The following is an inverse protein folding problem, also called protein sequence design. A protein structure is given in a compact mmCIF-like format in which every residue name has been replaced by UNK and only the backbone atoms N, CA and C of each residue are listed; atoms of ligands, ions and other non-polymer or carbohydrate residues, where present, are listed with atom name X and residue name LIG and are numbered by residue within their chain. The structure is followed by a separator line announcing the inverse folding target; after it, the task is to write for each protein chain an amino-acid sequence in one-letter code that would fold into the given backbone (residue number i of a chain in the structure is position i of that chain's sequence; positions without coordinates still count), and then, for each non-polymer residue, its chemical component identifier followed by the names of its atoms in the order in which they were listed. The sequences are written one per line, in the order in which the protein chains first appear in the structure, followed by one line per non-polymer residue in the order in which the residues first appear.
data_IF_628967213740
#
_entry.id   IF_628967213740
#
_cell.length_a   1.000
_cell.length_b   1.000
_cell.length_c   1.000
_cell.angle_alpha   90.00
_cell.angle_beta   90.00
_cell.angle_gamma   90.00
#
_symmetry.space_group_name_H-M   'P 1'
#
loop_
_entity.id
_entity.type
_entity.pdbx_description
1 polymer ?
#
# COMPACT_ATOMS: atom_id res chain seq x y z
N UNK A 1 10.44 -8.23 3.94
CA UNK A 1 10.22 -7.75 5.36
C UNK A 1 8.26 -8.34 5.50
N UNK A 2 8.21 -9.83 6.36
CA UNK A 2 6.74 -10.05 6.42
C UNK A 2 6.04 -8.88 7.57
N UNK A 3 4.92 -8.81 7.73
CA UNK A 3 4.01 -8.06 8.42
C UNK A 3 4.86 -8.71 10.12
N UNK A 4 4.62 -9.75 10.46
CA UNK A 4 4.78 -10.68 11.94
C UNK A 4 5.96 -10.38 11.96
N UNK A 5 6.98 -9.76 11.30
CA UNK A 5 8.09 -9.77 11.79
C UNK A 5 8.33 -8.35 12.60
N UNK A 6 7.49 -7.21 12.44
CA UNK A 6 6.94 -6.34 12.40
C UNK A 6 6.95 -6.28 14.56
N UNK A 7 5.52 -6.91 14.17
CA UNK A 7 4.68 -7.04 15.82
C UNK A 7 5.81 -8.27 16.67
N UNK A 8 6.78 -8.81 16.30
CA UNK A 8 7.66 -10.08 17.11
C UNK A 8 7.79 -9.48 18.22
N UNK A 9 8.30 -8.28 18.51
CA UNK A 9 8.26 -7.77 20.11
C UNK A 9 6.77 -7.43 20.86
N UNK A 10 5.76 -7.78 20.00
CA UNK A 10 4.55 -7.38 20.94
C UNK A 10 4.03 -8.86 21.13
N UNK A 11 4.40 -9.52 20.00
CA UNK A 11 3.99 -11.10 19.99
C UNK A 11 4.59 -11.35 21.41
N UNK A 12 5.96 -11.24 21.73
CA UNK A 12 6.88 -11.99 22.68
C UNK A 12 6.52 -11.51 24.05
N UNK A 13 5.82 -10.20 24.14
CA UNK A 13 5.34 -9.48 25.63
C UNK A 13 3.85 -9.82 25.57
N UNK A 14 3.08 -10.63 24.68
CA UNK A 14 1.82 -10.61 24.91
C UNK A 14 1.72 -11.59 26.27
N UNK A 15 0.69 -10.77 27.02
CA UNK A 15 0.08 -11.45 28.70
C UNK A 15 -0.43 -12.32 28.31
N UNK A 16 -0.23 -13.68 28.62
CA UNK A 16 -1.20 -15.17 28.35
C UNK A 16 -2.25 -14.57 29.74
N UNK A 17 -1.95 -13.84 30.85
CA UNK A 17 -3.16 -13.86 32.30
C UNK A 17 -4.63 -12.57 31.52
N UNK A 18 -4.01 -12.33 30.56
CA UNK A 18 -5.13 -11.42 29.77
C UNK A 18 -6.17 -11.78 29.17
N UNK A 19 -7.23 -12.06 29.38
CA UNK A 19 -8.90 -12.39 29.56
C UNK A 19 -9.33 -12.00 27.81
N UNK A 20 -8.29 -11.40 26.94
CA UNK A 20 -8.34 -11.63 25.49
C UNK A 20 -7.05 -12.80 24.70
N UNK A 21 -8.60 -13.32 24.36
CA UNK A 21 -8.14 -14.40 23.31
C UNK A 21 -7.23 -13.99 22.13
N UNK A 22 -5.56 -14.54 22.17
CA UNK A 22 -4.73 -14.95 21.36
C UNK A 22 -4.65 -14.21 19.88
N UNK A 23 -5.93 -14.68 19.06
CA UNK A 23 -6.34 -14.53 18.33
C UNK A 23 -6.79 -12.89 17.49
N UNK A 24 -7.66 -12.57 18.75
CA UNK A 24 -8.80 -11.28 18.54
C UNK A 24 -7.70 -10.97 19.61
N UNK A 25 -6.47 -10.54 19.94
CA UNK A 25 -5.50 -9.81 20.02
C UNK A 25 -4.49 -9.49 18.69
N UNK A 26 -4.13 -10.70 17.86
CA UNK A 26 -3.71 -10.32 16.44
C UNK A 26 -4.39 -9.60 15.59
N UNK A 27 -5.76 -10.00 15.58
CA UNK A 27 -6.69 -9.17 14.60
C UNK A 27 -6.59 -7.46 14.96
N UNK A 28 -6.23 -7.74 16.11
CA UNK A 28 -6.39 -5.77 16.25
C UNK A 28 -5.01 -5.07 15.71
N UNK A 29 -4.17 -5.75 15.76
CA UNK A 29 -2.91 -5.42 15.03
C UNK A 29 -3.20 -4.80 13.85
N UNK A 30 -4.02 -5.40 12.69
CA UNK A 30 -4.30 -5.39 11.50
C UNK A 30 -5.17 -3.89 11.19
N UNK A 31 -6.04 -3.75 12.02
CA UNK A 31 -7.53 -3.53 11.12
C UNK A 31 -7.28 -1.54 11.90
N UNK A 32 -6.60 -1.28 13.12
CA UNK A 32 -6.82 -0.01 13.73
C UNK A 32 -8.46 0.55 14.14
N UNK A 33 -8.84 -0.77 14.21
CA UNK A 33 -10.27 -1.06 14.50
C UNK A 33 -10.76 -1.34 16.15
N UNK A 34 -10.85 -0.07 17.28
CA UNK A 34 -11.56 -0.67 18.31
C UNK A 34 -12.25 -1.70 17.92
N UNK A 35 -11.88 -3.24 18.40
CA UNK A 35 -12.68 -4.45 18.82
C UNK A 35 -13.52 -3.99 19.75
N UNK A 36 -14.53 -4.13 19.80
CA UNK A 36 -15.35 -4.14 21.04
C UNK A 36 -15.33 -6.15 21.12
N UNK A 37 -15.55 -6.13 22.34
CA UNK A 37 -15.61 -7.47 22.35
C UNK A 37 -16.94 -8.57 21.99
N UNK A 38 -17.93 -7.35 21.50
CA UNK A 38 -19.10 -7.56 21.02
C UNK A 38 -19.42 -8.63 19.86
N UNK A 39 -18.10 -8.04 18.86
CA UNK A 39 -18.06 -8.13 16.96
C UNK A 39 -17.46 -9.15 17.00
N UNK A 40 -16.73 -10.17 18.10
CA UNK A 40 -16.19 -11.33 17.67
C UNK A 40 -17.18 -12.69 17.60
N UNK A 41 -18.43 -12.56 18.26
CA UNK A 41 -19.90 -13.42 18.39
C UNK A 41 -20.69 -13.26 17.06
N UNK A 42 -20.43 -12.49 16.18
CA UNK A 42 -21.36 -11.81 15.44
C UNK A 42 -21.28 -12.76 14.06
N UNK A 43 -20.40 -13.16 13.37
CA UNK A 43 -20.36 -14.01 11.97
C UNK A 43 -18.95 -14.97 12.12
N UNK A 44 -18.01 -15.33 12.73
CA UNK A 44 -16.85 -15.65 12.30
C UNK A 44 -16.35 -16.21 13.63
N UNK A 45 -16.04 -17.84 13.41
CA UNK A 45 -15.49 -18.32 14.12
C UNK A 45 -14.23 -18.36 15.21
N UNK A 46 -13.80 -18.56 15.82
CA UNK A 46 -12.46 -17.67 16.93
C UNK A 46 -11.44 -18.57 15.80
N UNK A 47 -11.43 -19.83 15.52
CA UNK A 47 -10.19 -20.75 15.12
C UNK A 47 -10.16 -19.74 13.66
N UNK A 48 -11.15 -19.22 12.42
CA UNK A 48 -11.10 -18.88 11.62
C UNK A 48 -10.49 -17.23 11.19
N UNK A 49 -10.99 -16.63 12.39
CA UNK A 49 -10.56 -15.41 12.63
C UNK A 49 -9.10 -15.56 12.87
N UNK A 50 -8.54 -16.31 13.43
CA UNK A 50 -7.38 -16.72 13.61
C UNK A 50 -5.96 -16.74 11.97
N UNK A 51 -7.18 -17.97 11.30
CA UNK A 51 -6.52 -18.25 10.42
C UNK A 51 -6.06 -17.30 9.48
N UNK A 52 -7.29 -16.21 9.23
CA UNK A 52 -7.37 -15.38 8.60
C UNK A 52 -6.28 -14.23 8.91
N UNK A 53 -5.96 -13.78 10.02
CA UNK A 53 -4.94 -12.90 10.84
C UNK A 53 -4.11 -13.68 10.91
N UNK A 54 -3.88 -14.82 11.01
CA UNK A 54 -2.24 -15.00 10.57
C UNK A 54 -2.11 -15.56 9.11
N UNK A 55 -2.73 -15.37 8.13
CA UNK A 55 -2.23 -15.64 6.88
C UNK A 55 -1.79 -13.61 6.44
N UNK A 56 -3.15 -12.85 6.82
CA UNK A 56 -2.55 -11.61 6.34
C UNK A 56 -1.35 -11.21 7.46
N UNK A 57 -0.91 -11.72 8.24
CA UNK A 57 0.56 -11.57 8.59
C UNK A 57 2.15 -11.74 8.20
N UNK A 58 1.27 -12.90 7.36
CA UNK A 58 2.52 -13.74 6.16
C UNK A 58 2.45 -12.81 5.13
N UNK A 59 1.37 -11.86 4.76
CA UNK A 59 2.05 -10.79 3.72
C UNK A 59 2.58 -10.59 3.93
N UNK A 60 3.84 -9.91 2.51
CA UNK A 60 4.84 -8.88 2.63
C UNK A 60 4.55 -7.64 3.01
N UNK A 61 4.94 -6.90 4.00
CA UNK A 61 5.25 -5.60 4.21
C UNK A 61 5.90 -4.70 3.41
N UNK A 62 4.60 -3.96 2.84
CA UNK A 62 4.80 -3.32 1.56
C UNK A 62 4.96 -1.81 2.71
N UNK A 63 5.93 -1.01 2.56
CA UNK A 63 6.06 0.23 3.27
C UNK A 63 5.66 1.51 2.41
N UNK A 64 4.85 2.28 3.38
CA UNK A 64 4.05 3.18 2.94
C UNK A 64 4.93 4.19 1.92
N UNK A 65 4.49 4.53 0.85
CA UNK A 65 5.25 5.65 0.21
C UNK A 65 4.76 7.19 0.56
N UNK A 66 5.82 8.48 0.75
CA UNK A 66 5.53 9.41 1.01
C UNK A 66 5.11 10.76 0.35
N UNK A 67 4.22 10.67 0.55
CA UNK A 67 3.42 11.85 -0.78
C UNK A 67 3.04 13.45 -0.46
N UNK A 68 3.04 14.66 -0.77
CA UNK A 68 3.12 15.74 -1.11
C UNK A 68 1.44 15.49 -0.91
N UNK A 69 1.00 17.05 -0.51
CA UNK A 69 -0.24 17.28 -0.47
C UNK A 69 -0.22 17.54 -1.90
N UNK A 70 0.21 18.05 -2.67
CA UNK A 70 -0.36 18.10 -4.26
C UNK A 70 -0.13 16.88 -4.43
N UNK A 71 0.90 15.67 -4.63
CA UNK A 71 1.63 14.55 -5.39
C UNK A 71 -0.29 13.97 -5.20
N UNK A 72 -0.48 13.50 -3.51
CA UNK A 72 -1.84 12.55 -3.50
C UNK A 72 -3.52 13.51 -4.10
N UNK A 73 -3.27 14.19 -3.92
CA UNK A 73 -4.48 15.62 -4.96
C UNK A 73 -4.33 14.77 -6.48
N UNK A 74 -3.01 15.16 -7.10
CA UNK A 74 -2.45 14.79 -7.96
C UNK A 74 -3.37 13.44 -8.83
N UNK A 75 -2.82 12.60 -8.13
CA UNK A 75 -2.95 11.02 -8.71
C UNK A 75 -4.85 11.11 -8.41
N UNK A 76 -5.42 11.53 -7.30
CA UNK A 76 -6.41 11.51 -7.15
C UNK A 76 -7.44 11.92 -8.34
N UNK A 77 -7.07 12.88 -9.19
CA UNK A 77 -7.42 13.34 -10.52
C UNK A 77 -7.22 12.83 -11.55
N UNK A 78 -6.00 12.32 -11.66
CA UNK A 78 -5.22 11.14 -12.76
C UNK A 78 -5.96 10.02 -12.73
N UNK A 79 -6.56 9.87 -11.91
CA UNK A 79 -7.37 8.33 -11.29
C UNK A 79 -9.07 8.78 -11.74
N UNK A 80 -9.74 9.90 -11.55
CA UNK A 80 -11.09 10.05 -12.34
C UNK A 80 -10.97 10.56 -13.68
N UNK A 81 -9.87 10.61 -13.75
CA UNK A 81 -9.42 11.01 -15.46
C UNK A 81 -9.01 9.23 -16.49
N UNK A 82 -8.97 8.28 -15.81
CA UNK A 82 -9.38 6.80 -16.67
C UNK A 82 -7.64 6.71 -16.49
N UNK A 83 -6.78 7.47 -16.03
CA UNK A 83 -5.45 6.92 -15.85
C UNK A 83 -4.60 6.33 -14.30
N UNK A 84 -4.11 4.66 -14.77
CA UNK A 84 -4.09 3.94 -13.63
C UNK A 84 -2.55 3.12 -13.01
N UNK A 85 -1.83 4.13 -14.29
CA UNK A 85 -0.22 3.56 -14.01
C UNK A 85 0.79 5.00 -13.99
N UNK A 86 1.87 5.16 -12.98
CA UNK A 86 3.20 6.13 -13.58
C UNK A 86 4.19 5.40 -13.60
N UNK A 87 5.17 5.84 -14.49
CA UNK A 87 6.37 5.32 -14.31
C UNK A 87 7.21 6.51 -15.22
N UNK A 88 8.89 6.30 -15.10
CA UNK A 88 9.67 7.10 -15.18
C UNK A 88 10.76 6.59 -16.06
N UNK A 89 11.45 6.78 -17.31
CA UNK A 89 11.96 7.05 -18.19
C UNK A 89 13.26 7.27 -17.67
N UNK A 90 14.53 6.46 -18.45
CA UNK A 90 15.79 6.43 -17.93
C UNK A 90 16.12 8.32 -18.73
N UNK A 91 15.81 8.85 -19.33
CA UNK A 91 15.88 10.69 -19.45
C UNK A 91 15.42 11.22 -18.12
N UNK A 92 14.64 10.53 -17.03
CA UNK A 92 14.25 11.38 -16.20
C UNK A 92 12.70 11.49 -15.93
N UNK A 93 12.16 12.02 -17.64
CA UNK A 93 10.75 12.00 -17.68
C UNK A 93 9.74 10.86 -17.19
N UNK A 94 8.80 11.75 -16.42
CA UNK A 94 7.51 10.93 -15.60
C UNK A 94 6.07 11.17 -16.74
N UNK A 95 5.65 10.31 -16.54
CA UNK A 95 4.47 9.74 -17.47
C UNK A 95 3.38 8.99 -16.44
N UNK A 96 2.44 9.66 -16.66
CA UNK A 96 1.13 8.74 -16.48
C UNK A 96 0.50 8.11 -17.43
N UNK A 97 -0.17 7.02 -17.37
CA UNK A 97 -0.39 5.72 -18.28
C UNK A 97 -1.98 5.12 -17.70
N UNK A 98 -2.64 5.28 -18.74
CA UNK A 98 -4.09 5.13 -19.28
C UNK A 98 -3.88 3.01 -18.72
N UNK A 99 -3.55 2.93 -19.65
CA UNK A 99 -3.07 1.60 -20.04
C UNK A 99 -1.67 1.33 -19.17
N UNK A 100 -1.75 -0.66 -18.52
CA UNK A 100 -0.25 -0.88 -18.07
C UNK A 100 0.76 -0.69 -19.20
N UNK A 101 1.62 0.24 -18.78
CA UNK A 101 2.63 0.32 -20.09
C UNK A 101 3.68 -0.39 -19.91
N UNK A 102 4.50 -1.12 -20.78
CA UNK A 102 5.71 -2.47 -21.17
C UNK A 102 7.11 -1.48 -20.94
N UNK A 103 7.73 -1.73 -20.58
CA UNK A 103 9.51 -1.19 -20.53
C UNK A 103 10.23 -1.61 -21.75
N UNK A 104 10.81 -0.92 -22.61
CA UNK A 104 11.42 -1.37 -23.13
C UNK A 104 13.17 -0.62 -23.02
N UNK A 105 14.33 -0.47 -23.96
CA UNK A 105 15.34 0.08 -23.45
C UNK A 105 15.82 1.68 -22.82
N UNK A 106 15.09 2.21 -22.89
CA UNK A 106 15.33 3.74 -22.72
C UNK A 106 13.69 4.14 -22.25
N UNK A 107 12.26 3.82 -22.65
CA UNK A 107 11.24 4.48 -22.31
C UNK A 107 10.37 3.10 -21.89
N UNK A 108 9.15 3.91 -21.10
CA UNK A 108 7.90 3.19 -21.06
C UNK A 108 6.56 3.40 -21.96
N UNK A 109 6.17 2.64 -23.18
CA UNK A 109 5.27 2.25 -23.86
C UNK A 109 4.16 1.99 -23.24
N UNK A 110 2.94 2.64 -23.73
CA UNK A 110 1.71 2.10 -23.72
C UNK A 110 0.60 1.87 -25.13
N UNK A 111 -0.46 1.63 -25.11
CA UNK A 111 -1.39 1.12 -26.47
C UNK A 111 -2.12 2.30 -25.83
N UNK A 112 -2.61 2.87 -24.46
CA UNK A 112 -3.10 3.81 -23.97
C UNK A 112 -2.76 5.25 -24.14
N UNK A 113 -3.99 6.22 -23.91
CA UNK A 113 -3.54 7.31 -23.76
C UNK A 113 -2.14 7.94 -23.13
N UNK A 114 -1.14 8.45 -22.70
CA UNK A 114 -0.51 8.81 -21.59
C UNK A 114 -0.23 9.98 -21.60
N UNK A 115 0.54 10.87 -20.41
CA UNK A 115 0.48 12.18 -20.43
C UNK A 115 1.87 12.74 -19.53
N UNK A 116 2.28 13.61 -20.09
CA UNK A 116 3.72 13.71 -19.33
C UNK A 116 3.34 14.20 -17.94
N UNK A 117 4.50 14.32 -16.77
CA UNK A 117 3.90 15.13 -15.63
C UNK A 117 5.38 15.68 -14.93
N UNK A 118 5.68 16.75 -14.43
CA UNK A 118 6.30 17.21 -13.29
C UNK A 118 7.43 16.56 -12.96
N UNK A 119 8.69 16.86 -13.57
CA UNK A 119 10.16 16.15 -13.37
C UNK A 119 10.50 15.53 -12.15
N UNK A 120 10.15 16.53 -11.46
CA UNK A 120 10.56 16.92 -9.53
C UNK A 120 9.21 16.38 -8.89
N UNK A 121 8.57 15.74 -9.10
CA UNK A 121 7.38 14.92 -8.61
C UNK A 121 7.81 13.66 -8.36
N UNK A 122 6.67 12.80 -7.10
CA UNK A 122 7.30 11.47 -7.14
C UNK A 122 8.42 10.90 -7.17
N UNK A 123 9.09 11.28 -6.10
CA UNK A 123 10.76 11.15 -6.31
C UNK A 123 10.91 9.40 -6.47
N UNK A 124 10.19 8.72 -5.75
CA UNK A 124 9.97 7.08 -5.51
C UNK A 124 10.25 6.44 -6.46
N UNK A 125 9.33 7.22 -7.95
CA UNK A 125 9.23 6.43 -9.34
C UNK A 125 10.94 6.71 -9.42
N UNK A 126 11.20 5.29 -10.14
CA UNK A 126 12.76 5.11 -10.83
C UNK A 126 12.61 4.84 -12.27
N UNK A 127 13.54 5.20 -12.80
CA UNK A 127 13.99 3.95 -14.03
C UNK A 127 13.88 2.46 -13.85
N UNK A 128 14.45 2.35 -12.56
CA UNK A 128 15.62 1.22 -11.95
C UNK A 128 14.56 0.37 -11.58
N UNK A 129 13.15 0.62 -11.67
CA UNK A 129 11.83 -0.25 -11.10
C UNK A 129 11.62 -0.89 -12.39
N UNK A 130 11.45 -2.06 -12.03
CA UNK A 130 11.08 -3.27 -13.17
C UNK A 130 9.29 -3.24 -13.15
N UNK A 131 8.48 -2.90 -12.69
CA UNK A 131 6.86 -2.58 -12.63
C UNK A 131 7.02 -1.16 -12.67
N UNK A 132 6.12 -0.36 -13.31
CA UNK A 132 5.11 0.42 -13.72
C UNK A 132 4.36 0.95 -12.06
N UNK A 133 4.16 2.00 -11.53
CA UNK A 133 3.46 2.23 -10.48
C UNK A 133 1.83 1.90 -10.76
N UNK A 134 1.07 1.10 -9.87
CA UNK A 134 -0.51 1.03 -9.99
C UNK A 134 -0.96 2.49 -9.54
N UNK A 135 -1.53 3.34 -9.63
CA UNK A 135 -1.94 4.31 -8.81
C UNK A 135 -3.03 3.93 -7.63
N UNK A 136 -3.81 3.37 -7.89
CA UNK A 136 -4.61 2.90 -6.71
C UNK A 136 -4.06 2.07 -5.39
N UNK A 137 -2.58 1.24 -5.95
CA UNK A 137 -1.73 0.76 -4.78
C UNK A 137 -1.34 2.06 -4.07
N UNK A 138 -0.82 3.00 -5.21
CA UNK A 138 -0.02 3.88 -4.14
C UNK A 138 -1.28 4.62 -3.52
N UNK A 139 -2.25 5.16 -3.42
CA UNK A 139 -3.25 6.01 -2.89
C UNK A 139 -3.50 5.28 -1.28
N UNK A 140 -3.93 3.76 -1.95
CA UNK A 140 -4.15 2.37 -0.23
C UNK A 140 -3.39 2.51 0.32
N UNK A 141 -1.97 2.96 0.20
CA UNK A 141 -0.67 2.47 1.18
C UNK A 141 0.22 3.67 0.87
N UNK A 142 -0.26 4.64 1.51
CA UNK A 142 0.77 6.51 1.27
C UNK A 142 0.55 7.25 2.62
N UNK A 143 1.37 7.90 3.05
CA UNK A 143 1.50 8.78 3.99
C UNK A 143 1.25 9.75 3.65
N UNK A 144 0.63 11.17 3.84
CA UNK A 144 1.10 12.46 3.51
C UNK A 144 1.54 13.58 4.13
N UNK A 145 2.27 14.02 3.78
CA UNK A 145 3.22 14.49 4.30
C UNK A 145 2.79 16.20 3.70
N UNK A 146 2.60 16.94 5.36
CA UNK A 146 2.99 18.73 4.82
C UNK A 146 4.16 18.91 3.79
N UNK A 147 3.54 19.77 3.23
CA UNK A 147 4.87 20.87 2.32
C UNK A 147 5.36 21.59 3.25
N UNK A 148 6.78 21.70 3.14
CA UNK A 148 7.58 22.71 4.10
C UNK A 148 7.46 23.99 3.45
#
# INVERSE_FOLDING_TARGET
MLKIEKIKKEIKNYDTDNNVYFGCYLANFESNIDYEESDCFKEILCSECLRQSLLNLLEEYKKPVKLSKFEYKYLKVAKKEGFNFIARDKSNRLYRFEKQPTKDNATWGSRGDYVGMFKSTFSFVKWEDEEPYNIDEILSNCEVIEDE
#
